data_IF_297354060230
#
_entry.id   IF_297354060230
#
_cell.length_a   1.000
_cell.length_b   1.000
_cell.length_c   1.000
_cell.angle_alpha   90.00
_cell.angle_beta   90.00
_cell.angle_gamma   90.00
#
_symmetry.space_group_name_H-M   'P 1'
#
loop_
_entity.id
_entity.type
_entity.pdbx_description
1 polymer ?
#
# COMPACT_ATOMS: atom_id res chain seq x y z
N UNK A 1 -7.30 -9.02 5.85
CA UNK A 1 -6.76 -9.77 4.71
C UNK A 1 -5.57 -10.53 5.39
N UNK A 2 -4.90 -11.41 5.29
CA UNK A 2 -3.67 -11.62 5.65
C UNK A 2 -3.00 -11.48 4.46
N UNK A 3 -1.81 -10.67 4.62
CA UNK A 3 -0.63 -10.27 4.05
C UNK A 3 0.50 -10.11 4.68
N UNK A 4 1.76 -9.90 4.01
CA UNK A 4 3.29 -9.77 4.04
C UNK A 4 3.24 -8.51 5.17
N UNK A 5 3.87 -7.97 6.33
CA UNK A 5 3.94 -6.71 6.57
C UNK A 5 5.34 -6.14 5.51
N UNK A 6 5.52 -5.08 4.96
CA UNK A 6 6.49 -4.33 4.06
C UNK A 6 7.57 -4.44 4.93
N UNK A 7 7.45 -3.84 6.66
CA UNK A 7 7.92 -3.22 7.36
C UNK A 7 9.64 -4.63 8.19
N UNK A 8 8.66 -5.52 8.53
CA UNK A 8 9.02 -6.98 9.56
C UNK A 8 9.05 -7.98 8.77
N UNK A 9 8.91 -8.13 7.71
CA UNK A 9 8.02 -9.43 7.00
C UNK A 9 7.58 -10.88 7.69
N UNK A 10 6.61 -10.61 8.46
CA UNK A 10 5.92 -11.41 9.24
C UNK A 10 3.99 -10.76 8.69
N UNK A 11 3.80 -11.73 8.28
CA UNK A 11 1.68 -12.47 7.96
C UNK A 11 1.53 -11.42 8.70
N UNK A 12 0.36 -10.33 9.36
CA UNK A 12 -0.78 -9.66 9.82
C UNK A 12 -1.90 -9.82 8.52
N UNK A 13 -3.36 -9.78 9.73
CA UNK A 13 -4.92 -9.35 9.09
C UNK A 13 -4.37 -7.32 8.87
N UNK A 14 -4.20 -7.54 7.80
CA UNK A 14 -4.69 -5.99 7.15
C UNK A 14 -6.57 -5.65 7.45
N UNK A 15 -6.65 -5.05 8.87
CA UNK A 15 -7.91 -3.84 8.63
C UNK A 15 -8.24 -3.16 7.27
N UNK A 16 -9.06 -3.37 6.41
CA UNK A 16 -9.82 -3.42 5.12
C UNK A 16 -11.48 -2.62 5.65
N UNK A 17 -11.50 -1.48 5.77
CA UNK A 17 -12.67 -0.36 5.43
C UNK A 17 -13.07 0.45 4.49
N UNK A 18 -13.51 -0.20 3.43
CA UNK A 18 -14.22 0.63 2.32
C UNK A 18 -15.25 0.57 1.80
N UNK A 19 -15.70 1.96 2.16
CA UNK A 19 -16.92 2.32 1.79
C UNK A 19 -17.17 3.58 0.45
N UNK A 20 -17.83 2.89 -1.11
CA UNK A 20 -17.92 3.45 -2.28
C UNK A 20 -19.51 3.33 -2.58
N UNK A 21 -19.50 4.14 -3.47
CA UNK A 21 -20.38 4.70 -4.24
C UNK A 21 -20.63 4.31 -5.86
N UNK A 22 -21.42 3.08 -6.32
CA UNK A 22 -20.94 3.58 -7.95
C UNK A 22 -22.59 4.02 -8.37
N UNK A 23 -22.55 5.03 -9.43
CA UNK A 23 -24.10 5.06 -9.74
C UNK A 23 -24.09 4.50 -11.17
N UNK A 24 -25.16 3.75 -11.34
CA UNK A 24 -25.75 3.21 -12.72
C UNK A 24 -26.80 3.65 -13.44
N UNK A 25 -26.33 4.50 -14.35
CA UNK A 25 -27.84 4.99 -14.94
C UNK A 25 -27.66 4.08 -16.44
N UNK A 26 -29.35 4.06 -16.78
CA UNK A 26 -29.71 3.44 -17.82
C UNK A 26 -30.66 4.16 -18.99
N UNK A 27 -30.33 4.69 -20.24
CA UNK A 27 -31.20 5.29 -20.98
C UNK A 27 -30.07 5.96 -22.24
N UNK A 28 -30.68 6.58 -23.08
CA UNK A 28 -30.02 6.72 -24.34
C UNK A 28 -29.20 8.03 -24.37
N UNK A 29 -28.74 8.83 -23.17
CA UNK A 29 -28.10 10.11 -23.04
C UNK A 29 -26.52 9.70 -22.75
N UNK A 30 -25.77 9.41 -23.59
CA UNK A 30 -24.12 9.23 -23.63
C UNK A 30 -24.03 10.80 -22.43
N UNK A 31 -23.73 10.61 -21.36
CA UNK A 31 -22.96 11.65 -20.10
C UNK A 31 -22.03 11.29 -20.44
N UNK A 32 -21.14 12.55 -20.13
CA UNK A 32 -20.05 12.57 -19.72
C UNK A 32 -19.91 11.64 -18.38
N UNK A 33 -18.93 10.69 -18.75
CA UNK A 33 -18.86 9.71 -17.63
C UNK A 33 -17.48 10.73 -16.29
N UNK A 34 -18.57 10.46 -15.42
CA UNK A 34 -17.57 11.23 -14.28
C UNK A 34 -17.45 9.52 -13.20
N UNK A 35 -15.97 9.90 -12.35
CA UNK A 35 -15.19 8.15 -11.94
C UNK A 35 -15.95 7.31 -11.41
N UNK A 36 -17.29 7.69 -10.95
CA UNK A 36 -18.37 6.85 -9.99
C UNK A 36 -19.72 6.86 -10.61
N UNK A 37 -19.61 6.87 -11.87
CA UNK A 37 -20.66 6.61 -13.27
C UNK A 37 -20.78 6.09 -14.19
N UNK A 38 -21.41 5.07 -14.01
CA UNK A 38 -21.64 3.99 -15.60
C UNK A 38 -22.84 4.15 -16.24
N UNK A 39 -22.60 4.74 -17.46
CA UNK A 39 -23.89 4.51 -18.04
C UNK A 39 -24.15 3.34 -19.02
N UNK A 40 -25.30 2.70 -18.50
CA UNK A 40 -25.66 1.49 -19.47
C UNK A 40 -26.90 1.90 -20.59
N UNK A 41 -26.19 1.35 -21.92
CA UNK A 41 -26.89 1.70 -22.98
C UNK A 41 -28.75 0.52 -22.96
N UNK A 42 -29.33 1.28 -23.44
CA UNK A 42 -31.02 0.75 -23.43
C UNK A 42 -30.93 -0.87 -23.87
N UNK A 43 -29.01 -1.45 -24.82
CA UNK A 43 -29.51 -2.72 -25.51
C UNK A 43 -29.08 -3.81 -24.32
N UNK A 44 -28.22 -2.86 -23.46
CA UNK A 44 -27.56 -4.01 -22.20
C UNK A 44 -28.02 -4.39 -20.87
N UNK A 45 -28.77 -5.47 -20.77
CA UNK A 45 -29.47 -5.96 -19.58
C UNK A 45 -28.68 -6.64 -18.56
N UNK A 46 -27.18 -6.60 -18.27
CA UNK A 46 -26.36 -7.18 -17.07
C UNK A 46 -25.45 -5.66 -17.01
N UNK A 47 -24.75 -6.00 -15.65
CA UNK A 47 -24.03 -4.85 -15.26
C UNK A 47 -22.94 -5.79 -14.80
N UNK A 48 -21.64 -5.71 -15.44
CA UNK A 48 -20.34 -6.42 -14.69
C UNK A 48 -19.90 -5.44 -13.86
N UNK A 49 -20.55 -6.27 -12.53
CA UNK A 49 -19.53 -5.46 -11.00
C UNK A 49 -18.20 -5.18 -10.63
N UNK A 50 -17.80 -6.57 -11.26
CA UNK A 50 -16.66 -7.22 -10.67
C UNK A 50 -14.77 -5.95 -11.00
N UNK A 51 -14.86 -5.03 -12.27
CA UNK A 51 -13.99 -4.57 -12.62
C UNK A 51 -14.36 -3.15 -11.56
N UNK A 52 -15.16 -2.55 -10.99
CA UNK A 52 -15.32 -2.08 -10.37
C UNK A 52 -14.96 -2.08 -8.66
N UNK A 53 -15.72 -3.46 -8.14
CA UNK A 53 -15.18 -3.58 -7.39
C UNK A 53 -13.67 -4.01 -7.42
N UNK A 54 -12.91 -4.23 -8.00
CA UNK A 54 -11.46 -4.53 -7.94
C UNK A 54 -10.65 -3.19 -7.68
N UNK A 55 -10.97 -2.13 -8.58
CA UNK A 55 -10.69 -0.73 -8.80
C UNK A 55 -10.76 -0.69 -7.53
N UNK A 56 -12.03 -0.20 -6.87
CA UNK A 56 -12.18 0.12 -5.42
C UNK A 56 -11.21 -0.64 -4.37
N UNK A 57 -11.38 -1.86 -4.39
CA UNK A 57 -9.95 -2.11 -3.83
C UNK A 57 -8.59 -2.02 -3.72
N UNK A 58 -8.72 -2.01 -4.70
CA UNK A 58 -6.76 -1.86 -5.43
C UNK A 58 -6.60 -0.68 -5.33
N UNK A 59 -7.56 0.84 -5.09
CA UNK A 59 -7.07 2.00 -4.80
C UNK A 59 -7.32 2.26 -3.91
N UNK A 60 -7.85 1.64 -2.78
CA UNK A 60 -8.01 1.94 -1.58
C UNK A 60 -6.69 0.97 -0.63
N UNK A 61 -5.73 -0.04 -1.42
CA UNK A 61 -4.40 -0.67 -0.23
C UNK A 61 -3.88 0.59 -0.16
N UNK A 62 -3.02 0.69 0.91
CA UNK A 62 -2.18 1.85 1.07
C UNK A 62 -0.93 1.42 0.60
N UNK A 63 0.10 2.24 0.11
CA UNK A 63 1.35 2.40 -0.22
C UNK A 63 2.57 1.09 0.36
N UNK A 64 2.16 0.95 1.58
CA UNK A 64 2.89 0.28 2.01
C UNK A 64 2.20 -0.70 3.64
N UNK A 65 2.06 -1.58 3.60
CA UNK A 65 1.00 -3.05 4.34
C UNK A 65 2.06 -2.87 5.63
N UNK A 66 1.88 -1.95 6.07
CA UNK A 66 2.63 -2.44 7.47
C UNK A 66 1.54 -2.60 8.81
N UNK A 67 1.82 -3.64 9.64
CA UNK A 67 0.70 -3.66 10.88
C UNK A 67 0.30 -2.25 11.56
N UNK A 68 -1.17 -2.39 12.21
CA UNK A 68 -1.43 -1.21 12.85
C UNK A 68 -0.72 -1.39 13.90
N UNK A 69 -0.77 -0.46 14.19
CA UNK A 69 -0.11 0.18 16.15
C UNK A 69 -1.55 -0.36 17.01
N UNK A 70 -1.05 -0.54 17.88
CA UNK A 70 -2.11 -0.71 19.36
C UNK A 70 -2.33 0.37 19.67
N UNK A 71 -3.51 0.55 21.15
CA UNK A 71 -3.99 1.27 21.13
C UNK A 71 -3.41 2.34 21.89
N UNK A 72 -2.26 2.01 22.55
CA UNK A 72 -0.85 3.00 22.73
C UNK A 72 -0.44 3.65 21.83
N UNK A 73 -0.53 3.50 20.24
CA UNK A 73 0.52 3.96 19.07
C UNK A 73 1.62 3.11 18.92
N UNK A 74 1.53 2.08 19.91
CA UNK A 74 3.31 1.01 19.49
C UNK A 74 2.69 0.07 18.30
N UNK A 75 3.65 0.16 17.11
CA UNK A 75 4.06 -0.77 16.41
C UNK A 75 3.02 -2.10 16.88
N UNK A 76 2.66 -3.31 16.28
CA UNK A 76 2.18 -4.53 16.40
C UNK A 76 3.67 -5.27 15.09
N UNK A 77 4.72 -4.70 14.71
CA UNK A 77 5.42 -5.60 14.32
C UNK A 77 6.65 -6.37 14.96
N UNK A 78 7.33 -7.35 14.21
CA UNK A 78 7.85 -8.49 15.36
C UNK A 78 9.16 -7.52 15.44
N UNK A 79 9.51 -7.54 17.01
CA UNK A 79 10.65 -5.86 17.25
C UNK A 79 11.69 -7.21 17.25
N UNK A 80 11.63 -8.38 17.37
CA UNK A 80 13.00 -9.20 17.45
C UNK A 80 13.99 -8.74 15.97
N UNK A 81 12.91 -8.75 14.63
CA UNK A 81 13.32 -8.67 13.37
C UNK A 81 13.87 -7.08 13.34
N UNK A 82 13.06 -6.02 14.20
CA UNK A 82 13.38 -4.86 13.91
C UNK A 82 14.55 -4.41 14.34
N UNK A 83 15.01 -5.06 15.54
CA UNK A 83 15.63 -5.24 16.31
C UNK A 83 17.49 -5.35 15.73
N UNK A 84 17.46 -6.22 14.71
CA UNK A 84 18.44 -7.10 13.78
C UNK A 84 18.44 -6.27 12.64
N UNK A 85 17.75 -5.54 11.84
CA UNK A 85 17.86 -4.59 10.81
C UNK A 85 18.38 -3.75 11.77
N UNK A 86 18.09 -2.84 12.95
CA UNK A 86 18.86 -1.73 13.06
C UNK A 86 20.19 -1.88 13.09
N UNK A 87 20.63 -3.53 13.59
CA UNK A 87 22.01 -3.47 14.14
C UNK A 87 22.78 -3.91 12.96
N UNK A 88 22.05 -4.47 11.89
CA UNK A 88 22.92 -4.31 10.64
C UNK A 88 22.78 -3.07 9.61
N UNK A 89 22.08 -1.95 10.18
CA UNK A 89 21.93 -0.70 9.18
C UNK A 89 23.18 0.18 10.13
N UNK A 90 23.40 0.24 11.12
CA UNK A 90 24.49 0.68 12.14
C UNK A 90 26.03 0.37 11.70
N UNK A 91 25.96 -0.87 11.60
CA UNK A 91 27.42 -1.68 11.10
C UNK A 91 27.79 -1.67 9.80
N UNK A 92 26.77 -1.27 8.95
CA UNK A 92 26.82 -0.48 7.62
C UNK A 92 27.72 0.99 7.45
N UNK A 93 26.92 1.59 8.15
CA UNK A 93 27.28 2.88 8.46
C UNK A 93 28.56 3.40 8.33
N UNK A 94 29.39 2.50 9.55
CA UNK A 94 30.41 2.42 10.45
C UNK A 94 31.52 1.89 9.31
N UNK A 95 31.29 1.04 8.14
CA UNK A 95 32.18 0.19 7.33
C UNK A 95 32.48 1.03 6.35
N UNK A 96 31.16 1.92 5.67
CA UNK A 96 31.08 2.95 4.61
C UNK A 96 31.85 4.62 5.37
N UNK A 97 31.57 4.81 6.45
CA UNK A 97 32.59 5.99 7.09
C UNK A 97 34.18 5.68 6.79
N UNK A 98 34.87 4.22 6.98
CA UNK A 98 35.85 3.98 6.82
C UNK A 98 36.48 3.80 5.26
N UNK A 99 35.58 3.56 4.41
CA UNK A 99 35.87 4.25 3.00
C UNK A 99 35.61 5.47 2.54
N UNK A 100 35.27 6.09 3.15
CA UNK A 100 35.32 7.57 2.86
C UNK A 100 36.18 8.05 3.18
N UNK A 101 36.77 8.18 4.90
CA UNK A 101 37.98 8.59 5.33
C UNK A 101 39.34 8.02 4.67
N UNK A 102 39.25 6.63 4.40
CA UNK A 102 40.33 6.36 3.39
C UNK A 102 40.71 6.70 1.82
N UNK A 103 39.66 7.75 1.53
CA UNK A 103 39.50 8.44 0.11
C UNK A 103 39.75 9.87 0.30
N UNK A 104 40.23 9.78 1.10
CA UNK A 104 40.68 11.75 1.91
C UNK A 104 42.20 11.31 1.85
N UNK A 105 43.06 10.45 0.92
CA UNK A 105 44.15 10.39 1.31
C UNK A 105 44.85 11.12 -0.45
N UNK A 106 44.40 11.54 -1.01
CA UNK A 106 44.98 12.21 -1.95
C UNK A 106 44.69 13.61 -2.29
N UNK A 107 45.85 14.68 -2.12
CA UNK A 107 46.35 15.60 -2.01
C UNK A 107 45.84 16.10 -3.88
N UNK A 108 45.15 17.20 -4.54
CA UNK A 108 45.92 17.93 -5.32
C UNK A 108 45.83 19.51 -5.15
#
# INVERSE_FOLDING_TARGET
>A
MNITCDRCGDDFDMPIDISRQLIVKTGCSVHQEEDDMVSLTSSEYEFEAAPYIYQYVALWLPMQRIHPADVNGKSLCNATVLEKLDSIHKEKSHDEQYILDSSRGYNL
#
